data_IF_540195622376
#
_entry.id   IF_540195622376
#
_cell.length_a   1.000
_cell.length_b   1.000
_cell.length_c   1.000
_cell.angle_alpha   90.00
_cell.angle_beta   90.00
_cell.angle_gamma   90.00
#
_symmetry.space_group_name_H-M   'P 1'
#
loop_
_entity.id
_entity.type
_entity.pdbx_description
1 polymer ?
#
# COMPACT_ATOMS: atom_id res chain seq x y z
N UNK A 1 8.87 -4.33 -17.23
CA UNK A 1 8.90 -5.55 -17.23
C UNK A 1 7.96 -6.30 -16.26
N UNK A 2 7.18 -6.34 -15.13
CA UNK A 2 6.95 -6.46 -13.96
C UNK A 2 5.69 -7.36 -14.61
N UNK A 3 4.65 -6.74 -15.62
CA UNK A 3 3.20 -7.41 -15.87
C UNK A 3 3.76 -8.79 -16.30
N UNK A 4 4.39 -9.30 -16.87
CA UNK A 4 4.84 -10.89 -16.95
C UNK A 4 5.08 -11.72 -15.73
N UNK A 5 5.62 -10.79 -15.19
CA UNK A 5 6.29 -12.22 -14.14
C UNK A 5 5.50 -12.98 -12.80
N UNK A 6 4.46 -12.22 -12.46
CA UNK A 6 3.42 -13.33 -11.66
C UNK A 6 2.97 -14.34 -13.19
N UNK A 7 2.46 -13.93 -14.17
CA UNK A 7 2.00 -14.81 -15.03
C UNK A 7 2.49 -16.22 -15.38
N UNK A 8 3.89 -15.74 -15.39
CA UNK A 8 5.11 -16.65 -16.07
C UNK A 8 5.65 -17.58 -14.85
N UNK A 9 5.55 -16.97 -13.50
CA UNK A 9 5.62 -17.74 -12.14
C UNK A 9 4.27 -18.37 -12.01
N UNK A 10 3.31 -18.41 -11.95
CA UNK A 10 1.82 -19.09 -12.01
C UNK A 10 2.21 -19.97 -13.09
N UNK A 11 2.44 -20.33 -14.06
CA UNK A 11 2.63 -20.91 -15.09
C UNK A 11 3.43 -21.86 -15.15
N UNK A 12 4.96 -22.11 -14.34
CA UNK A 12 5.72 -22.36 -14.11
C UNK A 12 5.29 -23.45 -13.14
N UNK A 13 4.25 -22.72 -11.86
CA UNK A 13 4.13 -23.96 -10.81
C UNK A 13 2.99 -24.87 -11.98
N UNK A 14 1.90 -24.55 -12.76
CA UNK A 14 1.27 -25.51 -13.58
C UNK A 14 1.84 -26.39 -13.99
N UNK A 15 3.16 -25.73 -14.92
CA UNK A 15 3.61 -27.15 -15.69
C UNK A 15 4.59 -27.92 -14.05
N UNK A 16 4.74 -27.50 -13.06
CA UNK A 16 5.85 -28.39 -12.09
C UNK A 16 4.95 -29.07 -11.54
N UNK A 17 3.67 -29.09 -11.64
CA UNK A 17 2.33 -29.99 -10.80
C UNK A 17 1.84 -30.91 -11.69
N UNK A 18 2.16 -30.62 -13.24
CA UNK A 18 2.09 -31.78 -14.03
C UNK A 18 2.96 -32.80 -14.72
N UNK A 19 4.63 -32.09 -14.71
CA UNK A 19 5.09 -32.96 -14.30
C UNK A 19 5.62 -33.74 -12.71
N UNK A 20 5.38 -33.01 -11.94
CA UNK A 20 5.30 -33.65 -10.48
C UNK A 20 3.97 -35.18 -10.31
N UNK A 21 2.90 -34.78 -11.07
CA UNK A 21 1.82 -36.03 -11.00
C UNK A 21 2.35 -36.83 -11.97
N UNK A 22 3.10 -36.47 -13.43
CA UNK A 22 3.07 -37.54 -14.05
C UNK A 22 4.49 -38.38 -13.37
N UNK A 23 5.01 -38.07 -12.61
CA UNK A 23 6.29 -38.61 -12.24
C UNK A 23 5.56 -39.46 -10.91
N UNK A 24 4.59 -39.27 -10.59
CA UNK A 24 4.33 -39.73 -9.25
C UNK A 24 3.30 -40.98 -9.87
N UNK A 25 2.30 -41.07 -11.26
CA UNK A 25 1.87 -42.25 -12.14
C UNK A 25 2.59 -43.30 -12.47
N UNK A 26 4.01 -42.64 -12.94
CA UNK A 26 5.18 -43.51 -13.68
C UNK A 26 5.87 -44.36 -12.49
N UNK A 27 6.02 -43.94 -11.17
CA UNK A 27 6.28 -44.78 -9.99
C UNK A 27 5.23 -45.51 -9.65
N UNK A 28 4.54 -45.11 -9.52
CA UNK A 28 2.90 -45.80 -9.14
C UNK A 28 2.89 -47.42 -10.01
N UNK A 29 3.12 -47.15 -11.58
CA UNK A 29 2.99 -47.90 -11.82
C UNK A 29 4.60 -49.02 -12.20
N UNK A 30 5.45 -48.19 -12.38
CA UNK A 30 6.93 -49.06 -12.58
C UNK A 30 7.10 -49.78 -10.94
N UNK A 31 6.46 -49.51 -9.37
CA UNK A 31 6.94 -50.05 -8.41
C UNK A 31 5.76 -50.72 -8.02
N UNK A 32 5.00 -51.10 -9.23
CA UNK A 32 3.34 -51.83 -8.88
C UNK A 32 3.60 -53.04 -7.94
N UNK A 33 2.67 -53.68 -7.28
CA UNK A 33 2.82 -54.63 -6.46
C UNK A 33 3.06 -56.02 -6.98
N UNK A 34 4.02 -56.90 -6.83
CA UNK A 34 4.47 -58.01 -7.44
C UNK A 34 5.15 -58.34 -9.11
N UNK A 35 5.75 -56.81 -8.80
CA UNK A 35 7.13 -56.33 -9.80
C UNK A 35 8.36 -56.32 -9.43
N UNK A 36 8.90 -57.53 -9.68
CA UNK A 36 10.29 -57.49 -9.15
C UNK A 36 11.09 -56.20 -9.07
N UNK A 37 11.51 -55.15 -8.62
CA UNK A 37 12.58 -53.90 -8.91
C UNK A 37 13.98 -54.05 -8.69
N UNK A 38 14.40 -54.26 -9.66
CA UNK A 38 16.31 -54.05 -9.48
C UNK A 38 16.39 -52.37 -8.67
N UNK A 39 17.54 -52.52 -8.29
CA UNK A 39 18.34 -51.69 -6.87
C UNK A 39 18.51 -50.30 -7.62
N UNK A 40 19.16 -50.57 -9.31
CA UNK A 40 18.97 -49.40 -9.59
C UNK A 40 18.23 -48.44 -10.13
N UNK A 41 16.97 -49.39 -10.30
CA UNK A 41 15.87 -48.46 -10.58
C UNK A 41 15.15 -47.49 -9.46
N UNK A 42 15.50 -48.23 -8.15
CA UNK A 42 15.15 -47.68 -7.13
C UNK A 42 15.98 -46.33 -6.49
N UNK A 43 17.27 -46.60 -7.07
CA UNK A 43 18.38 -45.43 -6.81
C UNK A 43 17.89 -44.32 -7.62
N UNK A 44 17.88 -44.50 -8.91
CA UNK A 44 17.32 -43.45 -10.40
C UNK A 44 16.02 -42.81 -9.45
N UNK A 45 15.37 -43.70 -9.50
CA UNK A 45 13.54 -43.02 -8.57
C UNK A 45 14.13 -41.86 -7.73
N UNK A 46 14.44 -42.29 -6.10
CA UNK A 46 15.09 -41.68 -5.32
C UNK A 46 15.37 -40.47 -5.44
N UNK A 47 16.37 -39.98 -6.95
CA UNK A 47 16.93 -39.68 -7.40
C UNK A 47 16.06 -38.12 -7.83
N UNK A 48 15.51 -38.77 -8.95
CA UNK A 48 14.52 -38.05 -9.14
C UNK A 48 13.40 -37.61 -8.86
N UNK A 49 12.98 -38.15 -7.51
CA UNK A 49 12.20 -37.49 -6.62
C UNK A 49 12.62 -36.23 -5.79
N UNK A 50 13.95 -36.24 -5.38
CA UNK A 50 14.74 -35.36 -5.11
C UNK A 50 14.43 -34.11 -5.79
N UNK A 51 14.99 -34.24 -6.94
CA UNK A 51 15.42 -33.31 -7.61
C UNK A 51 14.00 -32.19 -8.17
N UNK A 52 12.52 -33.37 -8.29
CA UNK A 52 11.30 -33.08 -7.81
C UNK A 52 10.80 -32.07 -6.90
N UNK A 53 11.17 -32.42 -5.52
CA UNK A 53 11.14 -31.70 -4.63
C UNK A 53 11.81 -30.45 -4.63
N UNK A 54 13.28 -30.30 -5.37
CA UNK A 54 13.69 -28.91 -5.21
C UNK A 54 12.96 -28.44 -6.52
N UNK A 55 12.60 -28.79 -7.50
CA UNK A 55 11.58 -27.67 -8.49
C UNK A 55 10.87 -27.05 -7.70
N UNK A 56 9.72 -28.00 -7.12
CA UNK A 56 8.75 -27.76 -6.51
C UNK A 56 9.01 -26.54 -5.52
N UNK A 57 10.06 -26.43 -4.34
CA UNK A 57 10.39 -25.79 -3.06
C UNK A 57 10.90 -24.20 -3.92
N UNK A 58 11.72 -24.57 -5.61
CA UNK A 58 11.91 -23.66 -6.34
C UNK A 58 10.62 -22.65 -7.00
N UNK A 59 10.15 -23.56 -7.46
CA UNK A 59 8.80 -23.00 -7.91
C UNK A 59 7.96 -22.03 -6.76
N UNK A 60 7.63 -22.52 -5.57
CA UNK A 60 7.07 -21.68 -4.46
C UNK A 60 7.56 -20.48 -4.32
N UNK A 61 8.93 -20.85 -3.89
CA UNK A 61 9.84 -19.73 -3.53
C UNK A 61 9.71 -18.53 -4.92
N UNK A 62 9.59 -18.76 -6.00
CA UNK A 62 9.77 -17.53 -6.92
C UNK A 62 8.10 -17.40 -6.99
N UNK A 63 6.93 -17.66 -6.89
CA UNK A 63 5.75 -17.22 -6.89
C UNK A 63 5.44 -16.85 -5.80
N UNK A 64 5.81 -17.28 -4.01
CA UNK A 64 5.93 -16.48 -3.57
C UNK A 64 6.13 -15.11 -3.29
N UNK A 65 7.71 -15.09 -3.56
CA UNK A 65 8.50 -13.68 -3.68
C UNK A 65 7.80 -12.72 -4.53
N UNK A 66 7.47 -13.04 -5.49
CA UNK A 66 6.64 -12.68 -7.38
C UNK A 66 5.33 -12.07 -6.39
N UNK A 67 4.50 -12.86 -5.40
CA UNK A 67 3.18 -12.29 -5.01
C UNK A 67 3.54 -11.23 -4.14
N UNK A 68 4.55 -11.47 -3.39
CA UNK A 68 5.34 -9.92 -2.20
C UNK A 68 5.24 -8.95 -2.44
N UNK A 69 6.31 -9.20 -4.06
CA UNK A 69 6.50 -8.05 -4.22
C UNK A 69 5.45 -7.04 -5.35
N UNK A 70 4.17 -8.19 -5.59
CA UNK A 70 3.36 -7.45 -6.73
C UNK A 70 2.18 -7.24 -5.40
N UNK A 71 1.88 -7.40 -4.15
CA UNK A 71 1.58 -6.60 -3.26
C UNK A 71 2.03 -5.74 -2.96
N UNK A 72 3.15 -5.12 -2.35
CA UNK A 72 4.35 -4.47 -1.94
C UNK A 72 4.10 -2.94 -3.04
N UNK A 73 3.81 -3.31 -4.33
CA UNK A 73 3.65 -2.07 -5.42
C UNK A 73 2.14 -1.69 -5.30
N UNK A 74 0.99 -2.61 -5.31
CA UNK A 74 -0.14 -2.52 -5.19
C UNK A 74 -0.67 -1.87 -3.85
N UNK A 75 0.14 -1.99 -2.89
CA UNK A 75 0.24 -0.78 -1.31
C UNK A 75 0.48 0.31 -1.54
N UNK A 76 1.67 0.21 -2.27
CA UNK A 76 2.11 1.44 -2.83
C UNK A 76 1.31 2.56 -3.57
N UNK A 77 0.49 1.87 -4.44
CA UNK A 77 -0.11 2.57 -5.56
C UNK A 77 -1.55 3.07 -4.65
N UNK A 78 -2.38 2.11 -3.66
CA UNK A 78 -3.47 2.85 -2.90
C UNK A 78 -2.70 3.82 -2.07
N UNK A 79 -2.02 3.89 -1.35
CA UNK A 79 -1.57 4.96 -0.64
C UNK A 79 -1.25 6.10 -1.36
N UNK A 80 -0.75 6.07 -2.72
CA UNK A 80 -0.60 7.17 -3.53
C UNK A 80 -2.06 7.76 -3.71
N UNK A 81 -3.07 7.26 -4.10
CA UNK A 81 -4.23 7.32 -4.25
C UNK A 81 -4.93 7.65 -3.57
N UNK A 82 -4.65 7.60 -1.95
CA UNK A 82 -5.35 7.98 -0.85
C UNK A 82 -4.91 9.34 -0.82
N UNK A 83 -3.28 9.74 -0.59
CA UNK A 83 -3.06 11.10 -0.52
C UNK A 83 -3.53 11.49 -1.57
N UNK A 84 -3.28 11.25 -2.96
CA UNK A 84 -3.89 12.66 -4.36
C UNK A 84 -5.51 12.84 -3.89
N UNK A 85 -6.19 11.91 -3.12
CA UNK A 85 -8.01 12.04 -3.14
C UNK A 85 -7.71 13.40 -1.71
N UNK A 86 -7.03 12.93 -0.70
CA UNK A 86 -7.04 14.06 0.73
C UNK A 86 -6.79 15.32 -0.04
N UNK A 87 -5.40 15.22 -0.98
CA UNK A 87 -5.49 16.43 -1.62
C UNK A 87 -6.05 17.02 -2.30
N UNK A 88 -6.98 16.24 -3.32
CA UNK A 88 -8.10 16.94 -4.04
C UNK A 88 -9.88 16.99 -2.92
N UNK A 89 -9.59 16.45 -1.83
CA UNK A 89 -10.99 17.15 -0.78
C UNK A 89 -10.25 18.25 0.11
N UNK A 90 -9.41 18.28 0.08
CA UNK A 90 -8.59 19.78 0.57
C UNK A 90 -8.92 20.81 -0.50
N UNK A 91 -8.34 20.62 -1.79
CA UNK A 91 -8.59 21.82 -2.73
C UNK A 91 -10.65 21.72 -2.88
N UNK A 92 -10.79 20.75 -2.69
CA UNK A 92 -12.54 21.21 -2.88
C UNK A 92 -12.97 22.04 -1.93
N UNK A 93 -12.61 21.92 -0.25
CA UNK A 93 -12.76 22.51 0.58
C UNK A 93 -12.71 23.69 0.43
N UNK A 94 -11.27 24.15 0.17
CA UNK A 94 -10.86 25.59 0.25
C UNK A 94 -11.68 26.56 -0.95
N UNK A 95 -11.56 25.52 -2.24
CA UNK A 95 -12.83 26.32 -3.26
C UNK A 95 -14.61 26.74 -2.76
N UNK A 96 -15.10 25.70 -1.85
CA UNK A 96 -16.10 26.14 -1.56
C UNK A 96 -15.92 27.00 -0.44
N UNK A 97 -14.91 27.58 0.19
CA UNK A 97 -14.63 28.47 1.24
C UNK A 97 -14.67 30.35 1.26
N UNK A 98 -14.06 29.55 0.07
CA UNK A 98 -13.81 30.78 -1.01
C UNK A 98 -14.73 31.64 -1.86
N UNK A 99 -15.71 30.47 -2.35
CA UNK A 99 -17.23 31.23 -3.00
C UNK A 99 -17.88 31.51 -2.37
N UNK A 100 -18.05 30.94 -0.94
CA UNK A 100 -18.86 31.35 0.39
C UNK A 100 -18.80 32.73 0.82
N UNK A 101 -17.19 33.02 0.71
CA UNK A 101 -16.63 34.21 0.86
C UNK A 101 -16.61 35.74 -0.34
N UNK A 102 -17.11 34.83 -1.01
CA UNK A 102 -17.39 35.51 -2.67
C UNK A 102 -18.48 36.27 -2.50
N UNK A 103 -19.48 35.57 -2.06
CA UNK A 103 -21.21 35.53 -1.92
C UNK A 103 -21.38 36.46 -1.01
N UNK A 104 -20.58 36.53 0.11
CA UNK A 104 -20.31 37.46 1.15
C UNK A 104 -19.93 39.12 1.56
N UNK A 105 -19.91 39.43 -0.20
CA UNK A 105 -19.56 41.01 -0.44
C UNK A 105 -20.98 41.18 -0.69
N UNK A 106 -21.67 41.94 -0.17
CA UNK A 106 -22.82 42.92 -0.52
C UNK A 106 -22.58 44.21 -1.06
N UNK A 107 -22.85 44.62 -2.10
CA UNK A 107 -21.95 46.22 -2.75
C UNK A 107 -22.59 47.07 -1.90
N UNK A 108 -21.03 47.74 -1.20
CA UNK A 108 -21.29 48.78 -0.70
C UNK A 108 -21.48 49.96 -1.80
N UNK A 109 -22.44 50.23 -2.21
CA UNK A 109 -23.07 50.93 -2.46
C UNK A 109 -22.32 52.44 -2.46
N UNK A 110 -21.89 53.11 -3.32
CA UNK A 110 -21.23 54.76 -2.90
C UNK A 110 -22.19 55.64 -2.30
N UNK A 111 -22.37 56.46 -1.31
CA UNK A 111 -22.89 56.54 -0.09
C UNK A 111 -22.56 58.45 -0.66
N UNK A 112 -22.26 59.08 -1.59
CA UNK A 112 -22.03 60.60 -2.09
C UNK A 112 -23.07 61.42 -0.80
N UNK A 113 -22.00 61.70 0.24
CA UNK A 113 -22.51 62.95 0.82
C UNK A 113 -21.51 63.45 1.47
N UNK A 114 -20.86 65.12 1.19
CA UNK A 114 -20.19 65.79 1.96
C UNK A 114 -19.75 65.51 3.38
N UNK A 115 -18.29 65.90 3.41
CA UNK A 115 -17.75 66.62 4.70
C UNK A 115 -17.95 67.73 4.94
N UNK A 116 -18.28 68.59 6.21
CA UNK A 116 -16.69 68.76 6.78
C UNK A 116 -16.33 68.78 8.27
N UNK A 117 -15.12 68.82 8.32
CA UNK A 117 -14.44 69.48 10.02
C UNK A 117 -14.41 68.71 11.17
N UNK A 118 -13.07 67.91 11.24
CA UNK A 118 -11.97 68.04 12.11
C UNK A 118 -12.08 67.84 13.78
N UNK A 119 -11.45 66.82 14.20
CA UNK A 119 -10.51 67.71 15.20
C UNK A 119 -9.64 66.47 15.20
N UNK A 120 -8.04 66.65 15.78
CA UNK A 120 -7.69 66.30 15.83
C UNK A 120 -7.25 65.59 17.02
N UNK A 121 -6.46 64.29 16.96
CA UNK A 121 -5.74 63.77 18.20
C UNK A 121 -5.21 62.42 18.12
N UNK A 122 -3.96 62.86 18.45
CA UNK A 122 -2.39 62.30 18.26
C UNK A 122 -2.45 61.04 19.18
N UNK A 123 -2.12 59.97 18.96
CA UNK A 123 -1.47 59.02 19.65
C UNK A 123 -0.67 57.97 18.85
N UNK A 124 0.43 58.02 19.23
CA UNK A 124 1.88 57.04 18.72
C UNK A 124 2.07 55.67 18.33
N UNK A 125 2.27 54.89 17.25
CA UNK A 125 2.83 53.70 17.48
C UNK A 125 3.75 53.10 18.11
N UNK A 126 3.43 52.12 18.62
CA UNK A 126 4.23 51.13 19.20
C UNK A 126 3.64 49.48 18.81
N UNK A 127 4.97 48.81 18.44
CA UNK A 127 5.09 47.54 18.17
C UNK A 127 4.12 46.57 18.64
N UNK A 128 3.48 45.43 18.23
CA UNK A 128 3.32 44.32 18.72
C UNK A 128 2.16 43.13 18.51
N UNK A 129 3.01 42.60 17.20
CA UNK A 129 2.25 41.16 16.52
C UNK A 129 1.33 40.39 18.27
N UNK A 130 0.61 40.51 18.28
CA UNK A 130 -0.25 38.93 18.85
C UNK A 130 -0.32 38.14 17.80
N UNK A 131 0.85 36.87 18.52
CA UNK A 131 0.47 35.44 18.06
C UNK A 131 0.17 34.50 18.80
N UNK A 132 -0.55 34.16 17.99
CA UNK A 132 -1.88 33.12 18.33
C UNK A 132 -0.87 31.72 18.77
N UNK A 133 -0.80 31.92 20.03
CA UNK A 133 -0.71 30.41 20.74
C UNK A 133 -2.01 29.78 20.90
N UNK A 134 -2.04 29.01 20.16
CA UNK A 134 -2.68 27.23 20.51
C UNK A 134 -1.48 26.52 20.33
N UNK A 135 -1.25 26.08 21.38
CA UNK A 135 -0.29 25.03 21.43
C UNK A 135 -0.46 23.86 20.98
N UNK A 136 0.05 22.90 20.12
CA UNK A 136 -0.04 21.78 19.49
C UNK A 136 0.82 20.55 20.41
N UNK A 137 0.09 20.38 21.40
CA UNK A 137 0.96 19.68 22.97
C UNK A 137 1.06 17.95 22.17
N UNK A 138 1.72 17.46 21.73
CA UNK A 138 2.20 16.02 21.61
C UNK A 138 1.00 15.12 21.73
N UNK A 139 1.05 14.29 20.30
CA UNK A 139 0.98 13.07 19.92
C UNK A 139 1.93 11.84 20.97
N UNK A 140 1.82 11.83 21.81
CA UNK A 140 2.42 11.25 22.75
C UNK A 140 2.03 10.87 24.30
N UNK A 141 0.65 10.20 23.35
CA UNK A 141 -0.10 9.32 24.50
C UNK A 141 -1.11 8.52 24.12
N UNK A 142 -0.44 7.80 22.67
CA UNK A 142 -1.59 6.33 22.35
C UNK A 142 -0.44 5.52 22.09
N UNK A 143 0.75 5.21 22.90
CA UNK A 143 1.87 4.38 23.32
C UNK A 143 1.47 3.81 24.88
N UNK A 144 0.47 3.26 25.27
CA UNK A 144 0.64 2.55 26.22
C UNK A 144 -0.88 1.65 26.88
N UNK A 145 -0.78 0.83 25.74
CA UNK A 145 -1.71 -0.35 26.72
C UNK A 145 -1.89 -1.88 25.42
N UNK A 146 -0.67 -2.28 25.86
CA UNK A 146 -0.53 -3.79 25.50
C UNK A 146 -0.96 -4.37 26.46
N UNK A 147 -2.29 -5.47 26.50
CA UNK A 147 -2.58 -6.32 27.02
C UNK A 147 -2.72 -7.99 26.97
N UNK A 148 -1.32 -7.71 26.18
CA UNK A 148 -0.74 -9.59 25.90
C UNK A 148 0.87 -9.35 26.38
N UNK A 149 0.89 -9.85 27.94
CA UNK A 149 2.22 -10.78 28.44
C UNK A 149 1.10 -11.94 28.68
N UNK A 150 1.93 -13.00 28.08
CA UNK A 150 2.80 -14.56 28.19
C UNK A 150 1.89 -15.10 29.17
N UNK A 151 1.32 -15.94 28.60
CA UNK A 151 1.50 -17.83 29.18
C UNK A 151 3.49 -17.80 28.81
#
# INVERSE_FOLDING_TARGET
MENIALPSALSSIHECITYTNGLAKFYETSFEEGKTVHAAQTTEAIKSLKEALELVATNITNVTTTLSSYIDCQMDEIESVNIKMNQLKHRIAKKNQSQELSMVEPMRAPTKTTNPKSNLSTYKITNGSPTNKILNKSYEQRISMNPFEKG
#
